data_IF_741471664557
#
_entry.id   IF_741471664557
#
_cell.length_a   1.000
_cell.length_b   1.000
_cell.length_c   1.000
_cell.angle_alpha   90.00
_cell.angle_beta   90.00
_cell.angle_gamma   90.00
#
_symmetry.space_group_name_H-M   'P 1'
#
loop_
_entity.id
_entity.type
_entity.pdbx_description
1 polymer ?
#
# COMPACT_ATOMS: atom_id res chain seq x y z
N UNK A 1 -4.38 8.36 4.11
CA UNK A 1 -4.77 9.70 2.54
C UNK A 1 -5.25 10.91 3.67
N UNK A 2 -5.66 10.85 4.92
CA UNK A 2 -5.99 12.15 5.83
C UNK A 2 -4.54 12.55 6.00
N UNK A 3 -3.93 11.61 6.94
CA UNK A 3 -2.50 11.95 7.24
C UNK A 3 -1.52 12.68 6.48
N UNK A 4 -1.20 11.99 5.15
CA UNK A 4 -0.73 12.54 4.19
C UNK A 4 -1.36 14.12 3.78
N UNK A 5 -2.74 14.52 4.07
CA UNK A 5 -3.34 15.36 3.36
C UNK A 5 -2.82 16.89 4.54
N UNK A 6 -3.27 15.84 5.74
CA UNK A 6 -2.65 17.02 6.70
C UNK A 6 -1.67 17.74 6.91
N UNK A 7 -0.47 16.77 7.08
CA UNK A 7 1.01 17.12 6.47
C UNK A 7 1.12 18.28 5.08
N UNK A 8 0.35 18.10 3.82
CA UNK A 8 0.56 19.04 2.88
C UNK A 8 -0.03 20.52 3.36
N UNK A 9 -1.00 20.23 4.37
CA UNK A 9 -1.63 21.63 4.89
C UNK A 9 -0.66 22.34 5.89
N UNK A 10 0.33 22.24 6.63
CA UNK A 10 1.63 22.30 7.64
C UNK A 10 2.74 22.46 6.69
N UNK A 11 3.07 22.39 5.72
CA UNK A 11 4.25 22.18 4.93
C UNK A 11 4.38 23.76 5.09
N UNK A 12 3.84 24.46 4.51
CA UNK A 12 3.86 26.45 4.53
C UNK A 12 4.57 26.49 5.65
N UNK A 13 3.96 26.50 6.61
CA UNK A 13 4.96 26.39 8.20
C UNK A 13 6.34 26.53 8.09
N UNK A 14 7.01 25.30 7.23
CA UNK A 14 7.91 25.62 6.77
C UNK A 14 9.21 26.41 6.59
N UNK A 15 8.29 27.59 5.71
CA UNK A 15 8.63 28.80 5.12
C UNK A 15 8.65 30.05 6.43
N UNK A 16 8.61 29.87 7.40
CA UNK A 16 8.70 30.49 8.44
C UNK A 16 9.90 30.81 9.09
N UNK A 17 10.99 31.05 8.44
CA UNK A 17 12.44 31.34 8.87
C UNK A 17 13.03 29.53 8.97
N UNK A 18 14.57 30.16 9.13
CA UNK A 18 15.33 28.73 9.47
C UNK A 18 15.22 28.08 9.84
N UNK A 19 14.78 27.87 10.88
CA UNK A 19 13.98 26.53 11.52
C UNK A 19 12.23 26.43 11.59
N UNK A 20 11.75 27.42 10.85
CA UNK A 20 10.12 26.63 10.47
C UNK A 20 10.28 24.95 10.12
N UNK A 21 10.94 24.13 9.85
CA UNK A 21 11.00 23.40 8.83
C UNK A 21 10.41 22.31 10.33
N UNK A 22 10.96 22.93 11.48
CA UNK A 22 10.70 21.99 13.04
C UNK A 22 9.47 22.04 13.56
N UNK A 23 8.46 23.26 13.00
CA UNK A 23 7.41 23.20 13.51
C UNK A 23 6.64 22.48 12.90
N UNK A 24 6.59 21.89 11.55
CA UNK A 24 5.71 21.05 10.77
C UNK A 24 5.96 19.46 11.65
N UNK A 25 7.29 19.10 12.21
CA UNK A 25 7.36 18.40 12.88
C UNK A 25 6.26 18.61 14.52
N UNK A 26 6.72 19.55 14.68
CA UNK A 26 5.64 19.74 16.04
C UNK A 26 4.17 19.77 16.15
N UNK A 27 3.76 19.99 14.96
CA UNK A 27 2.22 19.46 14.95
C UNK A 27 1.38 18.44 15.87
N UNK A 28 2.26 17.62 14.86
CA UNK A 28 1.84 15.95 15.39
C UNK A 28 1.71 15.57 16.79
N UNK A 29 2.94 16.30 17.60
CA UNK A 29 3.05 16.13 18.79
C UNK A 29 1.96 16.63 19.42
N UNK A 30 1.35 17.89 18.78
CA UNK A 30 -0.04 18.13 19.69
C UNK A 30 -1.50 17.14 19.56
N UNK A 31 -1.21 16.11 18.70
CA UNK A 31 -2.48 15.38 18.64
C UNK A 31 -1.92 13.89 19.46
N UNK A 32 -0.59 14.09 20.01
CA UNK A 32 -0.28 12.72 20.86
C UNK A 32 -0.94 12.50 22.11
N UNK A 33 -1.80 13.17 22.86
CA UNK A 33 -2.22 13.99 24.08
C UNK A 33 -3.45 13.00 23.97
N UNK A 34 -4.26 13.41 22.87
CA UNK A 34 -5.52 13.53 22.55
C UNK A 34 -5.37 12.03 22.06
N UNK A 35 -4.79 11.36 21.33
CA UNK A 35 -4.60 10.05 20.79
C UNK A 35 -4.15 8.91 21.96
N UNK A 36 -3.28 9.20 22.93
CA UNK A 36 -2.93 8.68 24.20
C UNK A 36 -4.10 8.63 24.94
N UNK A 37 -5.09 9.49 25.17
CA UNK A 37 -6.54 9.30 25.51
C UNK A 37 -7.40 8.83 24.91
N UNK A 38 -7.69 8.77 23.76
CA UNK A 38 -8.42 7.75 23.11
C UNK A 38 -8.05 6.39 23.11
N UNK A 39 -6.38 6.31 22.52
CA UNK A 39 -6.28 4.51 22.99
C UNK A 39 -6.06 4.15 24.14
N UNK A 40 -6.50 5.11 25.25
CA UNK A 40 -6.89 4.06 26.44
C UNK A 40 -8.13 3.98 26.65
N UNK A 41 -8.91 4.35 26.39
CA UNK A 41 -10.86 3.96 26.18
C UNK A 41 -10.61 3.14 25.44
N UNK A 42 -10.24 2.30 24.33
CA UNK A 42 -10.52 1.45 23.47
C UNK A 42 -10.37 0.51 24.04
N UNK A 43 -11.38 -0.20 24.19
CA UNK A 43 -11.47 -1.91 24.72
C UNK A 43 -10.98 -2.93 24.24
N UNK A 44 -10.00 -3.81 24.84
CA UNK A 44 -9.65 -4.71 24.12
C UNK A 44 -10.48 -5.85 23.37
N UNK A 45 -9.75 -6.33 22.15
CA UNK A 45 -10.79 -7.07 21.03
C UNK A 45 -11.12 -8.36 21.74
N UNK A 46 -12.07 -8.60 21.61
CA UNK A 46 -12.96 -10.01 22.43
C UNK A 46 -11.99 -11.44 21.65
N UNK A 47 -11.27 -11.17 20.41
CA UNK A 47 -10.24 -12.22 20.24
C UNK A 47 -8.98 -12.22 21.05
N UNK A 48 -8.46 -11.08 21.36
CA UNK A 48 -7.00 -11.19 21.84
C UNK A 48 -6.97 -11.29 23.37
N UNK A 49 -8.38 -11.37 24.15
CA UNK A 49 -8.44 -11.72 25.23
C UNK A 49 -8.92 -13.03 25.18
N UNK A 50 -9.96 -13.48 24.52
CA UNK A 50 -10.03 -15.10 24.53
C UNK A 50 -8.84 -15.66 24.05
N UNK A 51 -7.95 -15.31 23.50
CA UNK A 51 -7.04 -16.23 22.59
C UNK A 51 -5.37 -16.07 24.47
N UNK A 52 -5.60 -14.81 25.12
CA UNK A 52 -5.04 -14.44 26.06
C UNK A 52 -5.73 -15.99 27.23
N UNK A 53 -6.93 -15.30 27.48
CA UNK A 53 -7.70 -16.74 28.36
C UNK A 53 -7.39 -17.77 28.27
N UNK A 54 -7.51 -18.22 27.23
CA UNK A 54 -6.77 -20.20 26.62
C UNK A 54 -5.73 -20.28 27.23
N UNK A 55 -4.93 -19.19 27.41
CA UNK A 55 -3.46 -19.82 27.95
C UNK A 55 -2.80 -20.42 26.87
N UNK A 56 -1.45 -21.15 27.67
CA UNK A 56 -0.49 -22.09 26.95
C UNK A 56 -0.97 -23.39 26.33
N UNK A 57 -2.25 -23.78 27.20
CA UNK A 57 -2.58 -25.24 27.00
C UNK A 57 -3.41 -25.78 25.56
N UNK A 58 -3.05 -25.14 24.74
CA UNK A 58 -3.42 -25.40 23.50
C UNK A 58 -2.68 -26.78 22.77
N UNK A 59 -2.64 -28.05 23.68
CA UNK A 59 -2.24 -29.21 23.90
C UNK A 59 -1.91 -29.29 22.17
N UNK A 60 -0.41 -29.59 21.44
CA UNK A 60 -0.18 -30.08 20.17
C UNK A 60 -0.71 -31.43 20.32
N UNK A 61 -2.54 -31.42 20.00
CA UNK A 61 -3.29 -32.60 19.31
C UNK A 61 -2.16 -32.85 18.06
N UNK A 62 -1.96 -34.31 18.48
CA UNK A 62 -1.79 -35.29 17.47
C UNK A 62 -2.27 -35.05 15.92
N UNK A 63 -1.70 -34.38 15.40
CA UNK A 63 -2.25 -34.76 13.13
C UNK A 63 -0.42 -34.29 12.87
N UNK A 64 0.07 -34.79 13.19
CA UNK A 64 1.79 -34.64 12.43
C UNK A 64 1.70 -34.37 10.67
N UNK A 65 0.26 -35.57 10.58
CA UNK A 65 0.32 -35.24 8.85
C UNK A 65 -0.04 -34.25 7.77
N UNK A 66 -1.12 -33.40 8.81
CA UNK A 66 -1.51 -32.24 8.12
C UNK A 66 -0.65 -31.11 8.50
N UNK A 67 0.31 -30.86 9.37
CA UNK A 67 1.44 -29.15 9.66
C UNK A 67 2.23 -29.46 8.29
N UNK A 68 2.97 -29.94 8.15
CA UNK A 68 3.90 -29.93 6.67
C UNK A 68 3.46 -29.32 5.75
N UNK A 69 2.07 -29.65 5.37
CA UNK A 69 1.43 -29.17 3.97
C UNK A 69 0.75 -27.83 4.29
N UNK A 70 0.33 -27.72 5.80
CA UNK A 70 -0.06 -26.20 5.88
C UNK A 70 0.76 -25.02 6.11
N UNK A 71 2.39 -25.44 6.48
CA UNK A 71 3.15 -24.79 6.42
C UNK A 71 3.83 -24.17 5.18
N UNK A 72 3.46 -25.05 4.53
CA UNK A 72 4.12 -24.85 2.80
C UNK A 72 3.11 -23.65 2.36
N UNK A 73 1.73 -24.28 2.26
CA UNK A 73 0.80 -23.44 1.97
C UNK A 73 0.76 -21.96 2.29
N UNK A 74 1.06 -22.09 3.75
CA UNK A 74 1.73 -20.49 4.59
C UNK A 74 2.89 -20.07 3.62
N UNK A 75 3.99 -20.68 3.82
CA UNK A 75 4.78 -20.24 3.10
C UNK A 75 4.80 -19.58 1.49
N UNK A 76 4.08 -20.23 0.92
CA UNK A 76 3.45 -19.66 -0.17
C UNK A 76 3.18 -18.71 -0.46
N UNK A 77 1.63 -18.61 0.58
CA UNK A 77 1.16 -17.54 0.14
C UNK A 77 1.87 -16.11 0.73
N UNK A 78 2.71 -16.26 2.08
CA UNK A 78 3.86 -15.14 2.34
C UNK A 78 4.75 -14.60 1.13
N UNK A 79 5.12 -15.65 0.48
CA UNK A 79 6.22 -15.32 -0.56
C UNK A 79 5.54 -15.02 -1.73
N UNK A 80 3.95 -14.99 -2.01
CA UNK A 80 3.59 -14.55 -3.13
C UNK A 80 2.95 -12.74 -2.42
N UNK A 81 2.52 -12.29 -1.46
CA UNK A 81 2.50 -11.38 -1.22
C UNK A 81 3.54 -10.51 -0.96
N UNK A 82 4.97 -11.09 -0.40
CA UNK A 82 6.07 -10.17 0.05
C UNK A 82 6.63 -9.96 -1.44
N UNK A 83 6.24 -10.94 -2.50
CA UNK A 83 6.66 -10.30 -4.18
C UNK A 83 5.80 -9.09 -4.29
N UNK A 84 4.61 -9.50 -4.27
CA UNK A 84 3.49 -7.91 -4.71
C UNK A 84 4.06 -7.54 -4.06
N UNK A 85 3.99 -7.20 -2.70
CA UNK A 85 4.35 -5.72 -1.82
C UNK A 85 5.90 -5.23 -2.47
N UNK A 86 6.90 -6.45 -2.66
CA UNK A 86 8.24 -5.68 -3.13
C UNK A 86 7.60 -4.92 -4.93
N UNK A 87 7.26 -5.58 -5.99
CA UNK A 87 6.99 -5.24 -7.35
C UNK A 87 6.16 -3.79 -6.83
N UNK A 88 4.91 -3.75 -6.13
CA UNK A 88 3.81 -2.83 -6.25
C UNK A 88 4.96 -1.38 -5.77
N UNK A 89 5.42 -1.45 -4.60
CA UNK A 89 6.60 -0.34 -4.17
C UNK A 89 7.58 0.18 -4.50
N UNK A 90 8.36 -1.01 -5.58
CA UNK A 90 9.45 -1.06 -6.53
C UNK A 90 9.45 0.25 -7.67
N UNK A 91 7.62 0.19 -7.90
CA UNK A 91 7.14 1.59 -8.57
C UNK A 91 6.68 2.42 -7.49
N UNK A 92 6.00 2.47 -7.21
CA UNK A 92 5.15 3.23 -6.67
C UNK A 92 5.75 4.43 -5.26
N UNK A 93 7.18 4.32 -4.99
CA UNK A 93 7.99 5.21 -4.12
C UNK A 93 8.67 5.83 -5.22
N UNK A 94 9.46 5.47 -5.98
CA UNK A 94 10.18 6.43 -6.75
C UNK A 94 8.95 7.22 -7.98
N UNK A 95 7.89 6.73 -8.25
CA UNK A 95 7.06 7.64 -8.72
C UNK A 95 6.10 8.47 -7.94
N UNK A 96 6.11 8.34 -6.77
CA UNK A 96 5.32 9.51 -5.91
C UNK A 96 6.96 10.64 -5.61
N UNK A 97 8.20 9.49 -5.28
CA UNK A 97 9.04 10.72 -4.15
C UNK A 97 9.67 11.67 -5.71
N UNK A 98 10.11 11.03 -6.58
CA UNK A 98 10.91 11.79 -7.77
C UNK A 98 9.74 13.00 -8.40
N UNK A 99 8.34 12.88 -8.09
CA UNK A 99 7.40 14.05 -8.49
C UNK A 99 7.83 15.06 -8.32
N UNK A 100 8.02 15.68 -7.60
CA UNK A 100 8.43 16.85 -7.00
C UNK A 100 9.69 17.18 -7.66
N UNK A 101 10.79 16.57 -7.90
CA UNK A 101 11.79 17.25 -8.54
C UNK A 101 11.41 17.08 -9.87
N UNK A 102 10.53 16.23 -10.46
CA UNK A 102 10.20 16.24 -11.79
C UNK A 102 9.41 17.92 -12.30
N UNK A 103 8.50 17.96 -11.44
CA UNK A 103 7.45 19.03 -11.30
C UNK A 103 8.55 20.46 -11.21
N UNK A 104 9.67 20.67 -10.25
CA UNK A 104 10.28 21.54 -10.57
C UNK A 104 11.27 21.63 -11.44
N UNK A 105 12.08 20.06 -11.19
CA UNK A 105 13.63 21.26 -12.21
C UNK A 105 13.30 20.80 -13.87
N UNK A 106 12.29 19.54 -14.33
CA UNK A 106 12.19 19.91 -15.51
C UNK A 106 10.52 20.24 -16.18
N UNK A 107 9.74 21.12 -15.42
CA UNK A 107 8.20 21.76 -15.78
C UNK A 107 8.83 23.13 -14.88
N UNK A 108 9.57 23.60 -14.16
CA UNK A 108 9.92 24.46 -13.78
C UNK A 108 8.66 25.30 -13.02
N UNK A 109 8.06 24.14 -12.01
CA UNK A 109 6.76 24.28 -11.02
C UNK A 109 7.41 25.16 -9.59
N UNK A 110 6.83 26.54 -9.61
CA UNK A 110 7.25 27.11 -8.12
C UNK A 110 6.03 26.08 -6.79
N UNK A 111 6.89 26.28 -5.65
CA UNK A 111 6.92 25.05 -4.46
C UNK A 111 5.17 25.08 -4.83
N UNK A 112 4.26 26.31 -4.25
CA UNK A 112 3.01 26.44 -4.83
C UNK A 112 2.34 25.81 -5.47
N UNK A 113 2.60 25.85 -6.98
CA UNK A 113 2.33 24.97 -7.83
C UNK A 113 2.48 23.53 -8.05
N UNK A 114 3.61 22.96 -7.42
CA UNK A 114 3.57 21.96 -6.91
C UNK A 114 2.47 21.08 -5.86
N UNK A 115 2.42 22.19 -4.46
CA UNK A 115 1.45 21.88 -4.15
C UNK A 115 0.06 21.76 -4.25
N UNK A 116 -0.54 23.00 -5.16
CA UNK A 116 -2.14 23.16 -5.77
C UNK A 116 -1.70 21.31 -6.90
N UNK A 117 -0.89 21.36 -7.57
CA UNK A 117 -0.65 19.93 -8.57
C UNK A 117 -0.99 18.64 -7.40
N UNK A 118 -0.11 18.69 -6.60
CA UNK A 118 -0.58 17.40 -5.37
C UNK A 118 -1.75 17.18 -4.98
N UNK A 119 -2.42 18.21 -4.35
CA UNK A 119 -3.60 18.50 -3.62
C UNK A 119 -4.86 18.10 -4.77
N UNK A 120 -4.83 18.79 -6.22
CA UNK A 120 -5.93 18.70 -6.93
C UNK A 120 -5.78 17.14 -8.12
N UNK A 121 -4.41 16.64 -8.04
CA UNK A 121 -4.09 15.22 -8.95
C UNK A 121 -4.51 14.27 -7.53
N UNK A 122 -3.59 14.24 -6.31
CA UNK A 122 -3.74 13.07 -5.14
C UNK A 122 -4.95 13.18 -4.28
N UNK A 123 -5.47 14.37 -4.41
CA UNK A 123 -6.63 14.11 -3.45
C UNK A 123 -7.94 13.63 -3.51
N UNK A 124 -8.18 13.69 -5.24
CA UNK A 124 -9.45 12.89 -5.69
C UNK A 124 -8.72 10.86 -5.68
N UNK A 125 -7.79 10.75 -5.36
CA UNK A 125 -7.31 9.06 -4.91
C UNK A 125 -8.58 8.21 -3.82
N UNK A 126 -8.94 9.67 -2.61
CA UNK A 126 -9.56 9.05 -1.72
C UNK A 126 -11.05 8.47 -2.07
N UNK A 127 -11.57 9.01 -3.38
CA UNK A 127 -12.63 8.60 -4.41
C UNK A 127 -12.41 7.14 -5.05
N UNK A 128 -11.45 6.63 -5.09
CA UNK A 128 -10.84 6.00 -5.80
C UNK A 128 -10.87 4.64 -5.06
N UNK A 129 -10.25 4.99 -3.79
CA UNK A 129 -10.16 3.72 -2.56
C UNK A 129 -11.55 3.43 -1.83
N UNK A 130 -12.65 4.50 -2.14
CA UNK A 130 -13.90 3.70 -1.86
C UNK A 130 -14.45 3.02 -3.13
N UNK A 131 -14.26 3.24 -4.02
CA UNK A 131 -14.46 2.37 -5.32
C UNK A 131 -14.13 1.19 -5.37
N UNK A 132 -12.59 1.31 -5.08
CA UNK A 132 -12.23 0.15 -4.67
C UNK A 132 -12.41 -1.05 -4.36
N UNK A 133 -12.61 -0.62 -2.68
CA UNK A 133 -14.09 -1.51 -1.66
C UNK A 133 -14.80 -2.53 -2.36
N UNK A 134 -15.63 -1.44 -3.33
CA UNK A 134 -16.85 -1.29 -3.82
C UNK A 134 -16.97 -2.59 -4.71
N UNK A 135 -15.88 -1.88 -5.64
CA UNK A 135 -15.35 -3.11 -6.90
C UNK A 135 -15.06 -4.49 -6.67
N UNK A 136 -14.29 -3.77 -6.06
CA UNK A 136 -13.19 -5.11 -5.21
C UNK A 136 -14.54 -6.85 -4.84
N UNK A 137 -15.34 -5.85 -4.02
CA UNK A 137 -16.62 -6.71 -3.89
C UNK A 137 -17.23 -7.22 -4.50
N UNK A 138 -17.79 -6.53 -5.24
CA UNK A 138 -18.42 -6.82 -6.85
C UNK A 138 -18.07 -7.74 -7.84
N UNK A 139 -16.84 -7.47 -8.32
CA UNK A 139 -16.12 -7.74 -9.78
C UNK A 139 -14.98 -8.61 -9.37
N UNK A 140 -14.72 -8.95 -8.18
CA UNK A 140 -13.35 -9.58 -7.35
C UNK A 140 -12.46 -8.91 -7.10
N UNK A 141 -11.46 -9.09 -6.27
CA UNK A 141 -10.00 -8.56 -6.05
C UNK A 141 -9.43 -8.62 -6.82
N UNK A 142 -9.41 -9.91 -7.23
CA UNK A 142 -7.79 -9.81 -8.43
C UNK A 142 -7.91 -8.96 -9.89
N UNK A 143 -9.36 -9.18 -10.33
CA UNK A 143 -9.40 -8.03 -10.95
C UNK A 143 -9.65 -6.78 -11.42
N UNK A 144 -10.00 -6.16 -10.43
CA UNK A 144 -9.66 -5.18 -9.74
C UNK A 144 -8.59 -3.86 -9.53
N UNK A 145 -7.53 -4.88 -8.92
CA UNK A 145 -6.64 -5.01 -8.37
C UNK A 145 -5.37 -4.71 -9.64
N UNK A 146 -5.55 -5.85 -10.52
CA UNK A 146 -4.86 -6.20 -11.73
C UNK A 146 -4.93 -5.03 -12.49
N UNK A 147 -6.13 -4.29 -13.18
CA UNK A 147 -6.95 -3.33 -13.52
C UNK A 147 -6.26 -1.96 -12.83
N UNK A 148 -6.00 -1.87 -11.75
CA UNK A 148 -5.46 -0.73 -10.90
C UNK A 148 -3.79 -0.43 -11.14
N UNK A 149 -3.26 -1.74 -10.83
CA UNK A 149 -1.59 -2.22 -11.24
C UNK A 149 -1.47 -1.31 -12.64
N UNK A 150 -1.80 -2.29 -13.63
CA UNK A 150 -1.81 -1.91 -15.11
C UNK A 150 -2.22 -0.26 -15.43
N UNK A 151 -3.21 -0.27 -15.58
CA UNK A 151 -3.89 1.30 -15.96
C UNK A 151 -3.68 2.21 -14.99
N UNK A 152 -3.15 2.30 -13.63
CA UNK A 152 -2.44 3.34 -12.89
C UNK A 152 -1.00 3.42 -13.35
N UNK A 153 -0.40 2.65 -13.49
CA UNK A 153 0.98 1.99 -13.80
C UNK A 153 1.40 3.08 -15.33
N UNK A 154 0.47 2.84 -16.20
CA UNK A 154 0.30 3.12 -17.63
C UNK A 154 0.36 4.85 -17.47
N UNK A 155 -0.80 5.09 -16.43
CA UNK A 155 -1.24 6.57 -16.67
C UNK A 155 -0.47 6.94 -15.55
N UNK A 156 0.34 6.94 -14.88
CA UNK A 156 1.48 7.55 -13.95
C UNK A 156 2.68 7.79 -14.87
N UNK A 157 3.17 6.66 -15.64
CA UNK A 157 4.24 6.81 -16.76
C UNK A 157 3.62 7.96 -17.50
N UNK A 158 2.53 8.02 -17.97
CA UNK A 158 2.32 8.68 -19.37
C UNK A 158 2.33 10.25 -18.56
N UNK A 159 2.02 10.70 -17.32
CA UNK A 159 2.00 11.33 -16.80
C UNK A 159 3.58 12.58 -17.31
N UNK A 160 4.45 11.74 -16.72
CA UNK A 160 5.68 11.73 -16.71
C UNK A 160 6.04 12.83 -18.53
N UNK A 161 5.77 11.91 -19.72
CA UNK A 161 5.72 12.25 -20.97
C UNK A 161 5.35 13.59 -21.11
N UNK A 162 3.74 13.92 -20.42
CA UNK A 162 3.08 14.48 -20.94
C UNK A 162 3.18 15.99 -20.44
N UNK A 163 2.57 16.97 -20.96
CA UNK A 163 2.67 18.81 -21.21
C UNK A 163 1.42 19.30 -20.33
N UNK A 164 0.95 20.15 -19.80
CA UNK A 164 0.03 20.72 -19.27
C UNK A 164 -1.24 20.31 -19.16
N UNK A 165 -2.45 20.69 -19.22
CA UNK A 165 -3.54 19.85 -18.84
C UNK A 165 -3.23 18.23 -19.15
N UNK A 166 -3.35 17.60 -20.30
CA UNK A 166 -2.87 16.43 -20.26
C UNK A 166 -1.78 15.91 -19.17
N UNK A 167 -0.69 16.27 -18.70
CA UNK A 167 0.10 16.00 -17.73
C UNK A 167 -0.48 15.72 -16.32
N UNK A 168 -1.91 16.79 -16.21
CA UNK A 168 -2.50 17.08 -14.44
C UNK A 168 -3.32 15.60 -14.83
N UNK A 169 -4.14 15.61 -16.24
CA UNK A 169 -5.46 14.51 -16.37
C UNK A 169 -4.52 12.94 -16.26
N UNK A 170 -3.32 12.89 -16.85
CA UNK A 170 -3.07 11.31 -16.42
C UNK A 170 -2.29 11.48 -15.49
N UNK A 171 -1.33 12.00 -14.52
CA UNK A 171 -1.31 12.30 -13.58
C UNK A 171 -2.57 12.05 -12.24
N UNK A 172 -3.93 12.29 -12.13
CA UNK A 172 -5.08 12.11 -11.61
C UNK A 172 -5.62 11.02 -11.87
N UNK A 173 -5.66 10.88 -13.41
CA UNK A 173 -6.60 9.67 -13.33
C UNK A 173 -5.75 7.90 -13.29
N UNK A 174 -4.19 8.29 -13.55
CA UNK A 174 -3.30 7.38 -13.35
C UNK A 174 -3.38 6.91 -11.26
N UNK A 175 -3.86 7.80 -10.41
CA UNK A 175 -3.53 8.19 -9.11
C UNK A 175 -5.02 7.06 -8.23
N UNK A 176 -5.98 7.54 -8.77
CA UNK A 176 -7.30 7.55 -9.01
C UNK A 176 -7.41 5.79 -9.32
N UNK A 177 -6.45 5.82 -10.41
CA UNK A 177 -6.45 4.02 -11.23
C UNK A 177 -6.01 3.33 -10.15
N UNK A 178 -4.79 3.85 -9.67
CA UNK A 178 -3.73 2.96 -8.79
C UNK A 178 -4.13 2.75 -7.31
N UNK A 179 -5.28 3.89 -7.09
CA UNK A 179 -5.99 3.39 -5.72
C UNK A 179 -6.70 1.98 -5.62
N UNK A 180 -7.13 1.94 -6.95
CA UNK A 180 -7.48 0.73 -6.91
C UNK A 180 -7.05 -0.63 -6.19
N UNK A 181 -5.39 -0.96 -6.69
CA UNK A 181 -4.34 -1.64 -5.87
C UNK A 181 -5.14 -2.21 -4.34
N UNK A 182 -5.36 -1.14 -3.59
CA UNK A 182 -6.07 -1.13 -2.17
C UNK A 182 -7.02 -2.19 -2.14
N UNK A 183 -7.64 -2.92 -3.01
CA UNK A 183 -8.35 -4.41 -3.15
C UNK A 183 -7.35 -5.29 -2.88
N UNK A 184 -6.01 -4.93 -3.37
CA UNK A 184 -5.10 -6.12 -2.92
C UNK A 184 -4.68 -6.07 -1.44
N UNK A 185 -4.78 -4.94 -0.82
CA UNK A 185 -4.12 -4.83 0.92
C UNK A 185 -5.09 -6.11 1.78
N UNK A 186 -6.14 -6.77 1.79
CA UNK A 186 -7.02 -7.45 2.45
C UNK A 186 -6.32 -8.60 2.30
N UNK A 187 -5.53 -9.38 1.69
CA UNK A 187 -4.93 -10.16 0.97
C UNK A 187 -3.97 -10.70 2.61
N UNK A 188 -3.51 -9.60 2.72
CA UNK A 188 -2.21 -10.23 4.52
C UNK A 188 -3.39 -10.39 5.55
N UNK A 189 -4.39 -9.53 5.85
CA UNK A 189 -5.30 -10.14 7.08
C UNK A 189 -5.97 -11.49 6.72
N UNK A 190 -6.21 -11.37 5.40
CA UNK A 190 -7.52 -12.56 5.20
C UNK A 190 -6.52 -13.96 5.17
N UNK A 191 -5.64 -14.20 4.26
CA UNK A 191 -5.06 -15.15 4.11
C UNK A 191 -4.04 -16.21 5.19
N UNK A 192 -3.89 -15.34 6.56
CA UNK A 192 -3.18 -15.34 7.54
C UNK A 192 -4.29 -15.84 9.27
N UNK A 193 -4.00 -16.97 9.39
CA UNK A 193 -4.36 -17.25 10.90
C UNK A 193 -4.36 -16.26 11.89
N UNK A 194 -4.94 -15.99 12.95
CA UNK A 194 -4.28 -15.01 13.86
C UNK A 194 -3.92 -15.01 14.41
N UNK A 195 -3.01 -15.75 14.60
CA UNK A 195 -1.83 -16.37 15.22
C UNK A 195 -0.28 -16.04 14.50
N UNK A 196 -0.26 -16.38 12.86
CA UNK A 196 0.45 -15.77 12.38
C UNK A 196 0.49 -14.68 11.29
N UNK A 197 -0.61 -13.74 11.33
CA UNK A 197 -0.90 -12.53 10.92
C UNK A 197 0.41 -11.52 11.02
N UNK A 198 0.68 -10.93 12.31
CA UNK A 198 1.35 -9.92 12.59
C UNK A 198 2.79 -10.35 11.95
N UNK A 199 3.60 -11.83 12.27
CA UNK A 199 4.34 -11.98 11.33
C UNK A 199 4.68 -11.77 10.35
N UNK A 200 3.47 -12.49 9.33
CA UNK A 200 3.12 -12.35 7.98
C UNK A 200 3.21 -11.05 7.65
N UNK A 201 2.31 -10.34 8.15
CA UNK A 201 2.48 -8.37 7.56
C UNK A 201 3.52 -8.18 8.14
N UNK A 202 4.43 -8.43 9.05
CA UNK A 202 6.03 -7.72 9.29
C UNK A 202 6.99 -7.95 7.89
N UNK A 203 7.03 -9.42 8.04
CA UNK A 203 7.45 -9.64 6.68
C UNK A 203 7.01 -9.13 4.65
N UNK A 204 5.80 -8.79 4.84
CA UNK A 204 5.91 -8.43 3.81
C UNK A 204 5.61 -6.71 3.42
N UNK A 205 5.43 -6.16 4.86
CA UNK A 205 5.68 -4.41 4.76
C UNK A 205 7.57 -4.58 5.03
N UNK A 206 8.05 -5.28 5.41
CA UNK A 206 9.41 -5.43 5.19
C UNK A 206 10.26 -5.29 3.80
N UNK A 207 9.63 -6.29 3.35
CA UNK A 207 10.02 -6.52 1.57
C UNK A 207 9.61 -5.67 0.59
N UNK A 208 8.25 -4.84 0.68
CA UNK A 208 7.28 -4.08 0.51
C UNK A 208 8.51 -2.62 0.49
N UNK A 209 9.13 -2.33 1.85
CA UNK A 209 10.38 -1.24 1.87
C UNK A 209 11.39 -1.80 1.33
N UNK A 210 11.98 -2.52 1.29
CA UNK A 210 13.13 -3.09 0.28
C UNK A 210 12.82 -2.85 -1.20
N UNK A 211 11.79 -3.11 -1.88
CA UNK A 211 11.04 -3.02 -3.06
C UNK A 211 11.32 -1.18 -3.16
N UNK A 212 10.84 -0.41 -1.74
CA UNK A 212 10.65 0.78 -2.15
C UNK A 212 12.52 1.20 -2.54
N UNK A 213 13.53 0.60 -1.34
CA UNK A 213 14.69 1.19 -1.65
C UNK A 213 15.19 0.92 -2.76
N UNK A 214 15.46 -0.20 -3.35
CA UNK A 214 15.62 -0.89 -4.60
C UNK A 214 14.86 -0.24 -5.54
N UNK A 215 13.68 0.34 -5.45
CA UNK A 215 13.02 1.34 -6.77
C UNK A 215 13.86 2.60 -6.83
N UNK A 216 13.86 3.02 -5.99
CA UNK A 216 14.62 4.74 -5.44
C UNK A 216 15.96 4.66 -6.13
N UNK A 217 16.51 3.62 -5.32
CA UNK A 217 17.85 3.51 -5.80
C UNK A 217 17.99 3.41 -7.78
N UNK A 218 17.20 2.27 -8.08
CA UNK A 218 17.59 2.26 -9.63
C UNK A 218 16.84 3.05 -10.50
N UNK A 219 15.98 4.08 -10.16
CA UNK A 219 14.87 5.37 -10.87
C UNK A 219 15.83 5.79 -10.48
N UNK A 220 16.64 6.99 -9.73
CA UNK A 220 17.55 7.35 -9.56
C UNK A 220 18.49 7.39 -10.48
N UNK A 221 19.25 6.41 -10.73
CA UNK A 221 20.62 6.32 -11.72
C UNK A 221 20.53 5.85 -12.73
N UNK A 222 18.47 5.58 -13.58
CA UNK A 222 18.53 5.25 -14.68
C UNK A 222 18.02 6.73 -14.99
N UNK A 223 17.25 7.50 -14.19
CA UNK A 223 16.98 8.88 -14.45
C UNK A 223 18.50 9.75 -14.44
N UNK A 224 19.49 9.65 -13.84
CA UNK A 224 20.37 10.20 -14.19
C UNK A 224 21.09 9.63 -15.78
N UNK A 225 21.03 8.33 -16.03
CA UNK A 225 21.75 7.86 -17.20
C UNK A 225 20.62 8.23 -18.49
N UNK A 226 19.49 8.22 -18.30
CA UNK A 226 18.59 8.69 -19.68
C UNK A 226 18.47 10.34 -19.60
N UNK A 227 18.93 10.93 -18.71
CA UNK A 227 18.67 12.23 -18.27
C UNK A 227 16.80 12.67 -18.35
N UNK A 228 16.26 11.52 -18.08
CA UNK A 228 14.66 11.49 -18.10
C UNK A 228 14.05 10.59 -17.08
N UNK A 229 13.12 11.32 -16.23
CA UNK A 229 12.21 10.55 -15.28
C UNK A 229 11.40 9.54 -15.86
N UNK A 230 10.75 10.12 -16.78
CA UNK A 230 10.06 9.32 -17.90
C UNK A 230 10.33 7.61 -18.07
N UNK A 231 11.40 8.05 -18.71
CA UNK A 231 11.79 6.35 -18.94
C UNK A 231 12.51 5.72 -18.16
N UNK A 232 12.93 6.10 -16.86
CA UNK A 232 13.51 5.19 -15.72
C UNK A 232 11.93 5.15 -15.13
N UNK A 233 10.97 5.43 -15.03
CA UNK A 233 10.13 5.16 -14.73
C UNK A 233 9.42 3.77 -15.85
N UNK A 234 9.68 4.14 -16.90
CA UNK A 234 8.81 3.39 -17.82
C UNK A 234 9.48 1.94 -17.72
N UNK A 235 10.87 2.01 -17.71
CA UNK A 235 11.32 0.44 -16.93
C UNK A 235 10.99 0.05 -15.45
N UNK A 236 10.82 0.98 -14.35
CA UNK A 236 10.67 0.76 -13.12
C UNK A 236 8.90 0.07 -13.22
N UNK A 237 8.10 0.85 -14.41
CA UNK A 237 6.74 0.48 -14.46
C UNK A 237 6.57 -1.20 -14.62
N UNK A 238 7.80 -2.14 -15.38
CA UNK A 238 7.68 -3.52 -15.67
C UNK A 238 7.33 -3.91 -13.83
N UNK A 239 7.58 -3.53 -12.85
CA UNK A 239 7.52 -4.28 -11.31
C UNK A 239 5.75 -4.34 -11.02
N UNK A 240 4.99 -3.14 -11.23
CA UNK A 240 3.65 -3.77 -11.15
C UNK A 240 3.09 -4.38 -12.39
N UNK A 241 3.60 -4.22 -13.61
CA UNK A 241 2.56 -5.28 -14.58
C UNK A 241 3.18 -6.65 -14.33
N UNK A 242 3.91 -7.08 -13.78
CA UNK A 242 4.50 -8.16 -13.25
C UNK A 242 3.90 -8.73 -11.92
N UNK A 243 3.58 -7.89 -10.99
CA UNK A 243 2.78 -7.67 -10.07
C UNK A 243 0.80 -8.17 -10.67
N UNK A 244 0.79 -7.33 -11.40
CA UNK A 244 -0.94 -7.76 -12.16
C UNK A 244 -0.75 -9.71 -12.96
N UNK A 245 0.12 -9.97 -13.13
CA UNK A 245 0.24 -11.24 -14.12
C UNK A 245 -0.02 -12.17 -12.58
N UNK A 246 1.03 -11.75 -11.58
CA UNK A 246 1.55 -12.40 -10.97
C UNK A 246 0.04 -12.67 -9.89
N UNK A 247 -0.91 -11.55 -9.53
CA UNK A 247 -2.22 -11.50 -8.95
C UNK A 247 -3.59 -11.86 -9.60
N UNK A 248 -3.31 -11.80 -11.00
CA UNK A 248 -4.16 -13.15 -11.91
C UNK A 248 -3.60 -14.58 -11.96
N UNK A 249 -2.44 -15.00 -11.72
CA UNK A 249 -2.37 -16.13 -11.83
C UNK A 249 -2.09 -17.00 -10.67
N UNK A 250 -1.78 -16.26 -9.43
CA UNK A 250 -1.41 -17.01 -8.70
C UNK A 250 -1.99 -16.75 -7.04
N UNK A 251 -2.97 -15.92 -6.88
CA UNK A 251 -3.58 -15.27 -6.06
C UNK A 251 -4.98 -16.06 -6.03
N UNK A 252 -5.58 -16.49 -4.82
CA UNK A 252 -6.69 -17.16 -4.73
C UNK A 252 -7.97 -15.56 -4.98
N UNK A 253 -9.38 -15.88 -5.69
CA UNK A 253 -10.19 -14.53 -5.30
C UNK A 253 -10.93 -14.76 -4.13
N UNK A 254 -10.57 -13.93 -3.34
CA UNK A 254 -11.30 -13.81 -2.05
C UNK A 254 -12.89 -13.09 -1.74
N UNK A 255 -13.33 -12.45 -2.97
CA UNK A 255 -14.20 -11.80 -2.86
C UNK A 255 -15.90 -13.00 -2.38
N UNK A 256 -16.40 -12.44 -1.16
CA UNK A 256 -17.82 -13.29 -0.93
C UNK A 256 -17.07 -14.57 -0.28
N UNK A 257 -15.85 -15.11 -0.11
CA UNK A 257 -15.34 -15.95 0.62
C UNK A 257 -15.66 -15.74 2.02
N UNK A 258 -15.90 -16.74 2.93
CA UNK A 258 -16.09 -16.27 4.72
C UNK A 258 -15.13 -16.23 4.92
N UNK A 259 -14.60 -15.71 5.80
CA UNK A 259 -12.54 -15.96 6.74
C UNK A 259 -12.79 -17.76 6.87
N UNK A 260 -13.84 -18.20 7.34
CA UNK A 260 -13.67 -19.29 8.33
C UNK A 260 -13.56 -20.15 7.15
N UNK A 261 -13.69 -20.20 5.79
CA UNK A 261 -13.67 -21.12 5.13
C UNK A 261 -12.24 -21.10 4.61
N UNK A 262 -11.18 -19.50 4.59
CA UNK A 262 -10.22 -19.55 4.58
C UNK A 262 -9.34 -19.89 5.60
N UNK A 263 -9.65 -19.89 6.57
CA UNK A 263 -8.35 -20.08 7.37
C UNK A 263 -9.65 -20.98 8.67
N UNK A 264 -10.01 -22.68 8.14
CA UNK A 264 -10.32 -23.43 8.90
C UNK A 264 -9.82 -23.44 10.48
N UNK A 265 -8.70 -23.03 10.50
CA UNK A 265 -7.45 -23.27 12.06
C UNK A 265 -8.34 -22.43 13.23
N UNK A 266 -8.97 -21.08 12.78
CA UNK A 266 -9.75 -20.15 13.75
C UNK A 266 -10.65 -20.35 14.06
N UNK A 267 -11.56 -21.48 13.64
CA UNK A 267 -13.47 -21.64 13.98
C UNK A 267 -12.64 -22.90 15.24
N UNK A 268 -13.38 -22.19 16.37
CA UNK A 268 -13.76 -23.27 17.67
C UNK A 268 -14.41 -24.47 17.39
N UNK A 269 -14.41 -25.86 17.46
CA UNK A 269 -15.09 -26.98 17.49
C UNK A 269 -16.13 -26.47 18.76
N UNK A 270 -17.21 -25.98 18.59
CA UNK A 270 -18.39 -26.13 19.22
C UNK A 270 -18.85 -24.96 19.97
N UNK A 271 -18.90 -24.08 18.73
CA UNK A 271 -20.57 -22.79 18.27
C UNK A 271 -21.27 -23.28 17.89
N UNK A 272 -22.17 -24.15 18.44
CA UNK A 272 -24.12 -24.19 17.80
C UNK A 272 -24.37 -23.10 18.53
#
# INVERSE_FOLDING_TARGET
ALGAGMAVWVLPLADLGEKGWRIVYLVPLLALPGLAAAGSRLPESRRFRANTEAGPSGRPGTREDGSADRRRIEQRRLLLLAAAAFLLLFFAAPASQFQNDFLKDHRGYSASGIALYTLLTSTPAGIGIFAAGRLADTRGRRRVGAVGLVAGTVFLVAGYYAFGVLMWASHLVGVVLASLTVALGVYGPELFSTRSRARANGVIVTLGVAGSATGLLLVGALADAFGSYGHALAVAGVGPLLCAVLVLTRFPETARVELETLNPGDVRPGGS
#
